data_IF_005890255950
#
_entry.id   IF_005890255950
#
_cell.length_a   1.000
_cell.length_b   1.000
_cell.length_c   1.000
_cell.angle_alpha   90.00
_cell.angle_beta   90.00
_cell.angle_gamma   90.00
#
_symmetry.space_group_name_H-M   'P 1'
#
loop_
_entity.id
_entity.type
_entity.pdbx_description
1 polymer ?
#
# COMPACT_ATOMS: atom_id res chain seq x y z
N UNK A 1 -9.60 -3.53 -27.71
CA UNK A 1 -10.54 -3.37 -26.95
C UNK A 1 -10.11 -3.70 -25.62
N UNK A 2 -10.10 -3.19 -24.43
CA UNK A 2 -9.65 -3.39 -23.01
C UNK A 2 -10.64 -4.22 -22.68
N UNK A 3 -10.56 -5.27 -21.20
CA UNK A 3 -11.07 -6.16 -20.69
C UNK A 3 -11.03 -5.14 -19.61
N UNK A 4 -12.44 -5.34 -18.58
CA UNK A 4 -12.13 -5.20 -17.42
C UNK A 4 -12.83 -5.89 -16.45
N UNK A 5 -11.83 -6.28 -15.23
CA UNK A 5 -12.13 -7.39 -14.14
C UNK A 5 -12.46 -6.75 -13.12
N UNK A 6 -13.36 -6.90 -12.17
CA UNK A 6 -14.13 -6.37 -10.90
C UNK A 6 -13.22 -7.45 -10.07
N UNK A 7 -12.79 -6.59 -8.67
CA UNK A 7 -12.14 -7.36 -7.75
C UNK A 7 -12.34 -6.90 -6.58
N UNK A 8 -13.11 -7.42 -5.62
CA UNK A 8 -14.03 -6.90 -4.36
C UNK A 8 -13.03 -7.55 -3.37
N UNK A 9 -12.76 -7.12 -2.31
CA UNK A 9 -12.62 -7.16 -0.95
C UNK A 9 -13.16 -7.49 0.08
N UNK A 10 -13.75 -8.89 -0.06
CA UNK A 10 -14.89 -8.95 0.67
C UNK A 10 -14.35 -10.11 1.62
N UNK A 11 -12.83 -10.44 1.73
CA UNK A 11 -12.13 -11.68 2.59
C UNK A 11 -11.82 -11.03 3.98
N UNK A 12 -11.61 -12.15 4.83
CA UNK A 12 -10.84 -11.57 6.47
C UNK A 12 -9.68 -11.03 6.50
N UNK A 13 -9.28 -9.55 6.69
CA UNK A 13 -8.19 -8.86 6.95
C UNK A 13 -7.27 -9.71 7.78
N UNK A 14 -6.30 -9.49 7.54
CA UNK A 14 -4.88 -10.51 8.40
C UNK A 14 -4.38 -9.38 8.68
N UNK A 15 -4.14 -9.67 10.27
CA UNK A 15 -3.24 -8.66 11.17
C UNK A 15 -1.80 -9.00 10.97
N UNK A 16 -1.43 -7.65 10.78
CA UNK A 16 0.24 -7.60 10.98
C UNK A 16 1.05 -6.44 11.87
N UNK A 17 1.87 -6.95 12.66
CA UNK A 17 2.22 -5.59 13.42
C UNK A 17 4.16 -5.92 13.53
N UNK A 18 4.36 -4.53 13.14
CA UNK A 18 5.37 -3.55 12.45
C UNK A 18 6.14 -4.67 11.63
N UNK A 19 5.26 -3.73 10.24
CA UNK A 19 5.41 -4.06 8.91
C UNK A 19 6.90 -3.30 8.41
N UNK A 20 7.15 -4.21 8.23
CA UNK A 20 8.80 -3.78 7.59
C UNK A 20 9.61 -2.67 8.49
N UNK A 21 9.81 -3.47 9.90
CA UNK A 21 10.44 -2.94 10.94
C UNK A 21 9.58 -1.09 11.48
N UNK A 22 8.49 -0.84 10.99
CA UNK A 22 7.44 0.25 11.31
C UNK A 22 6.64 -0.46 12.87
N UNK A 23 6.30 0.67 12.96
CA UNK A 23 5.61 0.40 14.88
C UNK A 23 4.00 -0.08 14.75
N UNK A 24 3.82 -0.69 15.25
CA UNK A 24 2.08 -0.76 15.43
C UNK A 24 1.62 -1.74 14.56
N UNK A 25 0.16 -1.94 14.49
CA UNK A 25 -0.55 -3.02 13.72
C UNK A 25 -1.24 -2.60 12.63
N UNK A 26 -1.49 -2.91 11.47
CA UNK A 26 -2.11 -3.26 10.66
C UNK A 26 -3.08 -4.38 10.17
N UNK A 27 -4.23 -3.83 9.33
CA UNK A 27 -4.99 -4.89 8.85
C UNK A 27 -4.95 -4.80 7.39
N UNK A 28 -4.55 -6.00 6.36
CA UNK A 28 -4.25 -6.10 5.32
C UNK A 28 -5.50 -6.89 4.55
N UNK A 29 -6.12 -6.22 3.96
CA UNK A 29 -7.62 -6.90 3.40
C UNK A 29 -6.61 -7.18 1.71
N UNK A 30 -6.08 -8.33 1.41
CA UNK A 30 -5.52 -8.72 0.09
C UNK A 30 -6.63 -9.09 -1.38
N UNK A 31 -6.41 -8.18 -2.39
CA UNK A 31 -7.50 -8.66 -3.29
C UNK A 31 -7.23 -9.75 -4.05
N UNK A 32 -7.61 -11.09 -4.20
CA UNK A 32 -7.33 -11.49 -5.35
C UNK A 32 -7.09 -10.92 -7.01
N UNK A 33 -5.77 -11.32 -7.57
CA UNK A 33 -5.49 -10.76 -9.01
C UNK A 33 -5.63 -12.12 -9.95
N UNK A 34 -5.99 -11.58 -10.89
CA UNK A 34 -6.43 -12.30 -12.15
C UNK A 34 -4.80 -12.86 -12.34
N UNK A 35 -4.72 -14.50 -12.94
CA UNK A 35 -3.61 -14.99 -13.06
C UNK A 35 -2.32 -14.61 -13.51
N UNK A 36 -3.11 -13.95 -14.51
CA UNK A 36 -2.54 -13.08 -16.08
C UNK A 36 -2.17 -11.57 -16.15
N UNK A 37 -1.32 -11.16 -15.98
CA UNK A 37 -1.30 -9.37 -15.89
C UNK A 37 0.24 -8.79 -14.71
N UNK A 38 0.22 -7.66 -15.32
CA UNK A 38 1.53 -7.14 -14.91
C UNK A 38 1.70 -6.57 -13.23
N UNK A 39 0.41 -6.91 -12.47
CA UNK A 39 0.39 -6.92 -10.88
C UNK A 39 0.50 -8.02 -10.33
N UNK A 40 1.34 -7.35 -9.36
CA UNK A 40 1.67 -8.24 -8.12
C UNK A 40 1.18 -8.74 -7.29
N UNK A 41 0.44 -7.19 -6.43
CA UNK A 41 -0.35 -7.47 -5.26
C UNK A 41 -1.36 -6.36 -5.42
N UNK A 42 -2.22 -6.28 -5.04
CA UNK A 42 -3.33 -5.42 -4.59
C UNK A 42 -3.91 -5.24 -3.42
N UNK A 43 -4.17 -4.47 -2.37
CA UNK A 43 -4.89 -4.63 -0.81
C UNK A 43 -4.99 -3.40 -0.70
N UNK A 44 -5.94 -3.32 0.18
CA UNK A 44 -5.96 -2.16 1.05
C UNK A 44 -5.56 -2.55 3.13
N UNK A 45 -4.48 -1.38 3.16
CA UNK A 45 -4.56 -1.09 4.28
C UNK A 45 -4.93 -0.22 5.08
N UNK A 46 -5.23 -0.63 6.68
CA UNK A 46 -5.63 -0.18 7.65
C UNK A 46 -4.64 0.22 8.74
N UNK A 47 -3.93 1.25 8.69
CA UNK A 47 -3.00 1.39 10.04
C UNK A 47 -3.28 1.73 10.83
N UNK A 48 -3.48 1.01 11.97
CA UNK A 48 -3.54 1.94 13.75
C UNK A 48 -3.18 2.91 13.86
N UNK A 49 -4.16 3.73 14.26
CA UNK A 49 -3.23 5.03 14.71
C UNK A 49 -1.82 5.04 15.65
N UNK A 50 -0.97 5.59 15.46
CA UNK A 50 0.24 5.65 15.23
C UNK A 50 1.18 4.62 14.58
N UNK A 51 0.74 3.78 13.86
CA UNK A 51 1.24 2.57 13.19
C UNK A 51 2.25 3.19 12.29
N UNK A 52 3.29 2.49 11.83
CA UNK A 52 3.41 2.82 10.60
C UNK A 52 4.24 1.51 9.87
N UNK A 53 4.61 1.60 7.95
CA UNK A 53 5.11 0.71 7.51
C UNK A 53 6.51 1.36 7.54
N UNK A 54 7.44 0.45 7.68
CA UNK A 54 9.06 0.90 7.82
C UNK A 54 9.26 1.43 6.25
N UNK A 55 10.59 2.08 6.27
CA UNK A 55 11.06 2.25 5.12
C UNK A 55 11.50 1.40 4.41
N UNK A 56 11.81 0.79 3.33
CA UNK A 56 11.93 -0.03 2.35
C UNK A 56 12.53 0.26 0.28
N UNK A 57 13.04 -0.89 -0.19
CA UNK A 57 13.29 -0.04 -1.54
C UNK A 57 12.65 -1.02 -2.15
N UNK A 58 12.13 -0.67 -3.44
CA UNK A 58 11.63 -1.47 -4.20
C UNK A 58 12.81 -1.69 -5.84
N UNK A 59 12.67 -3.11 -5.59
CA UNK A 59 14.46 -3.34 -6.74
C UNK A 59 13.60 -3.66 -7.85
N UNK A 60 12.58 -3.91 -8.73
CA UNK A 60 12.09 -4.71 -9.41
C UNK A 60 10.66 -4.25 -10.24
N UNK A 61 10.27 -3.64 -8.71
CA UNK A 61 8.57 -3.35 -9.12
C UNK A 61 8.55 -2.11 -8.48
N UNK A 62 7.05 -1.08 -9.18
CA UNK A 62 6.63 0.10 -8.68
C UNK A 62 5.40 -0.21 -7.67
N UNK A 63 4.91 1.28 -6.57
CA UNK A 63 3.70 0.57 -5.66
C UNK A 63 3.05 2.08 -6.08
N UNK A 64 1.81 1.82 -5.91
CA UNK A 64 0.57 3.20 -5.93
C UNK A 64 0.22 2.86 -4.65
N UNK A 65 0.34 4.37 -4.23
CA UNK A 65 -0.69 4.33 -2.87
C UNK A 65 -1.55 5.58 -3.00
N UNK A 66 -2.48 5.01 -2.45
CA UNK A 66 -3.81 5.92 -2.72
C UNK A 66 -4.47 6.15 -1.31
N UNK A 67 -4.45 7.18 -0.67
CA UNK A 67 -4.92 7.60 0.73
C UNK A 67 -6.90 7.67 0.67
N UNK A 68 -7.14 6.80 1.20
CA UNK A 68 -8.55 6.55 1.04
C UNK A 68 -9.00 7.45 1.95
N UNK A 69 -8.62 7.38 3.26
CA UNK A 69 -9.35 8.07 4.61
C UNK A 69 -7.98 8.37 5.28
N UNK A 70 -8.33 8.93 7.10
CA UNK A 70 -7.02 9.45 7.86
C UNK A 70 -6.31 10.63 7.37
N UNK A 71 -5.36 10.24 8.12
CA UNK A 71 -4.63 11.13 7.84
C UNK A 71 -2.93 10.22 8.62
N UNK A 72 -1.98 11.08 7.88
CA UNK A 72 -0.68 10.54 7.85
C UNK A 72 0.83 11.36 7.15
N UNK A 73 1.36 10.68 7.28
CA UNK A 73 3.01 11.21 6.59
C UNK A 73 3.81 10.13 5.99
N UNK A 74 3.90 10.92 4.45
CA UNK A 74 4.78 10.09 3.33
C UNK A 74 6.34 9.87 3.70
N UNK A 75 7.06 9.33 3.73
CA UNK A 75 7.98 9.43 4.13
C UNK A 75 9.17 9.27 2.69
N UNK A 76 10.08 9.85 2.16
CA UNK A 76 10.85 9.39 0.77
C UNK A 76 12.18 10.03 1.44
N UNK A 77 13.27 9.45 0.36
CA UNK A 77 14.64 10.00 0.20
C UNK A 77 14.70 11.63 0.03
N UNK A 78 14.83 12.69 1.20
CA UNK A 78 14.86 14.13 0.89
C UNK A 78 14.13 14.67 1.56
N UNK A 79 12.88 13.62 2.52
CA UNK A 79 12.11 14.19 3.26
C UNK A 79 10.40 13.90 3.26
N UNK A 80 9.70 14.55 4.03
CA UNK A 80 8.36 13.83 4.40
C UNK A 80 6.93 15.13 3.90
N UNK A 81 5.98 14.21 3.34
CA UNK A 81 4.82 15.37 3.05
C UNK A 81 3.83 14.54 3.58
N UNK A 82 2.65 15.21 4.31
CA UNK A 82 1.87 15.10 4.65
C UNK A 82 0.42 13.88 4.00
N UNK A 83 0.19 13.27 4.08
CA UNK A 83 -0.82 12.08 3.25
C UNK A 83 -2.50 12.17 3.67
N UNK A 84 -2.88 12.78 2.88
CA UNK A 84 -4.26 13.32 3.07
C UNK A 84 -5.15 12.38 2.09
N UNK A 85 -6.81 12.34 2.54
CA UNK A 85 -7.62 11.51 1.21
C UNK A 85 -7.85 12.15 -0.02
N UNK A 86 -7.89 10.89 -0.86
CA UNK A 86 -7.30 11.88 -2.50
C UNK A 86 -6.08 12.01 -2.68
N UNK A 87 -4.82 11.69 -1.75
CA UNK A 87 -3.34 11.79 -2.33
C UNK A 87 -3.08 10.71 -2.77
N UNK A 88 -2.52 10.74 -3.92
CA UNK A 88 -1.40 9.17 -4.46
C UNK A 88 -0.02 9.42 -4.38
N UNK A 89 0.57 8.53 -4.00
CA UNK A 89 2.03 8.44 -4.27
C UNK A 89 2.57 7.03 -4.91
N UNK A 90 3.60 7.49 -5.66
CA UNK A 90 4.22 6.94 -6.60
C UNK A 90 5.46 6.23 -6.23
N UNK A 91 6.15 5.37 -6.11
CA UNK A 91 7.47 4.70 -5.56
C UNK A 91 7.88 3.88 -7.03
N UNK A 92 9.07 4.69 -8.00
CA UNK A 92 9.17 3.98 -9.03
C UNK A 92 10.14 3.24 -8.32
N UNK A 93 10.52 2.15 -9.56
CA UNK A 93 12.10 1.50 -9.47
C UNK A 93 13.41 2.31 -9.13
N UNK A 94 14.37 1.47 -8.16
CA UNK A 94 15.34 2.01 -7.88
C UNK A 94 16.05 1.50 -8.38
N UNK A 95 17.20 2.00 -9.95
CA UNK A 95 18.07 1.40 -9.98
C UNK A 95 19.09 1.72 -9.94
#
# INVERSE_FOLDING_TARGET
MSSVSLIKQDGEPRTVSNIRGGDGEARIFASPLPARGPLTLASRIELAPGASIGPHRHDSDEEVYAILSGEGVYIYDGGECPALPGDIFTTAIIT
#
